data_IF_326803081023
#
_entry.id   IF_326803081023
#
_cell.length_a   1.000
_cell.length_b   1.000
_cell.length_c   1.000
_cell.angle_alpha   90.00
_cell.angle_beta   90.00
_cell.angle_gamma   90.00
#
_symmetry.space_group_name_H-M   'P 1'
#
loop_
_entity.id
_entity.type
_entity.pdbx_description
1 polymer ?
#
# COMPACT_ATOMS: atom_id res chain seq x y z
N UNK A 1 -13.48 -48.98 70.89
CA UNK A 1 -12.76 -48.23 72.09
C UNK A 1 -12.53 -46.99 70.69
N UNK A 2 -12.80 -45.80 71.58
CA UNK A 2 -12.14 -44.42 71.24
C UNK A 2 -12.05 -44.01 69.98
N UNK A 3 -13.19 -43.06 69.02
CA UNK A 3 -13.00 -41.60 69.58
C UNK A 3 -11.52 -41.03 69.11
N UNK A 4 -12.31 -40.59 67.80
CA UNK A 4 -11.20 -39.29 67.32
C UNK A 4 -11.98 -38.33 66.00
N UNK A 5 -13.19 -37.97 66.33
CA UNK A 5 -13.86 -36.38 66.50
C UNK A 5 -12.69 -35.82 65.10
N UNK A 6 -13.62 -35.24 64.06
CA UNK A 6 -13.88 -33.81 63.82
C UNK A 6 -12.72 -32.89 63.74
N UNK A 7 -12.61 -32.82 62.26
CA UNK A 7 -12.15 -31.51 61.79
C UNK A 7 -12.93 -31.65 60.47
N UNK A 8 -13.89 -31.09 60.26
CA UNK A 8 -14.27 -30.46 59.13
C UNK A 8 -13.70 -28.78 58.75
N UNK A 9 -13.22 -28.43 57.71
CA UNK A 9 -12.63 -27.27 57.32
C UNK A 9 -13.39 -27.34 55.69
N UNK A 10 -14.09 -27.39 55.44
CA UNK A 10 -14.62 -26.62 54.00
C UNK A 10 -14.33 -25.12 53.88
N UNK A 11 -13.20 -25.01 52.97
CA UNK A 11 -12.99 -23.94 51.80
C UNK A 11 -13.12 -24.09 50.46
N UNK A 12 -14.30 -23.67 49.77
CA UNK A 12 -14.40 -24.34 48.49
C UNK A 12 -13.84 -22.79 47.98
N UNK A 13 -12.45 -22.82 47.77
CA UNK A 13 -12.08 -21.43 46.91
C UNK A 13 -12.19 -21.56 45.59
N UNK A 14 -13.48 -20.67 45.40
CA UNK A 14 -13.76 -20.39 44.60
C UNK A 14 -13.56 -19.85 43.06
N UNK A 15 -14.71 -20.45 42.69
CA UNK A 15 -14.84 -20.29 41.25
C UNK A 15 -14.23 -18.65 40.72
N UNK A 16 -13.23 -18.51 40.16
CA UNK A 16 -12.76 -17.11 39.87
C UNK A 16 -13.70 -17.35 38.43
N UNK A 17 -14.38 -16.01 38.29
CA UNK A 17 -15.51 -15.51 37.16
C UNK A 17 -14.88 -15.61 35.90
N UNK A 18 -15.23 -16.26 34.74
CA UNK A 18 -14.45 -16.51 34.03
C UNK A 18 -15.51 -15.00 32.85
N UNK A 19 -15.71 -14.25 33.54
CA UNK A 19 -17.07 -13.18 32.66
C UNK A 19 -15.91 -12.12 31.55
N UNK A 20 -15.67 -13.03 30.74
CA UNK A 20 -15.37 -12.51 29.35
C UNK A 20 -16.23 -11.83 28.73
N UNK A 21 -16.70 -10.67 29.31
CA UNK A 21 -17.52 -9.65 29.05
C UNK A 21 -16.62 -9.56 27.44
N UNK A 22 -17.13 -9.92 26.14
CA UNK A 22 -16.69 -9.48 24.81
C UNK A 22 -16.87 -8.43 24.63
N UNK A 23 -15.46 -7.51 25.00
CA UNK A 23 -15.28 -6.31 24.74
C UNK A 23 -15.97 -6.05 23.12
N UNK A 24 -16.61 -5.26 23.03
CA UNK A 24 -17.44 -5.05 21.59
C UNK A 24 -16.68 -5.08 20.84
N UNK A 25 -17.24 -5.49 19.74
CA UNK A 25 -16.52 -6.09 18.26
C UNK A 25 -16.36 -4.29 17.80
N UNK A 26 -15.73 -3.85 18.28
CA UNK A 26 -15.26 -2.39 17.81
C UNK A 26 -14.78 -3.34 16.02
N UNK A 27 -15.64 -2.56 15.30
CA UNK A 27 -15.89 -2.38 13.69
C UNK A 27 -14.59 -2.37 13.59
N UNK A 28 -13.30 -3.11 13.09
CA UNK A 28 -12.15 -2.29 12.58
C UNK A 28 -12.98 -1.49 11.88
N UNK A 29 -12.22 0.07 11.33
CA UNK A 29 -12.49 0.72 10.60
C UNK A 29 -11.64 0.34 9.46
N UNK A 30 -12.15 -1.10 8.20
CA UNK A 30 -11.44 -1.77 7.57
C UNK A 30 -11.62 0.00 6.73
N UNK A 31 -11.07 0.65 6.50
CA UNK A 31 -11.08 1.73 5.78
C UNK A 31 -10.56 0.96 4.32
N UNK A 32 -11.62 0.89 3.53
CA UNK A 32 -12.00 0.07 2.10
C UNK A 32 -11.08 0.75 1.73
N UNK A 33 -9.96 0.34 0.94
CA UNK A 33 -8.26 1.14 0.32
C UNK A 33 -9.06 1.76 -1.04
N UNK A 34 -8.80 3.35 -1.02
CA UNK A 34 -9.11 4.04 -2.58
C UNK A 34 -8.84 2.81 -4.07
N UNK A 35 -9.65 2.65 -3.96
CA UNK A 35 -9.95 2.28 -5.61
C UNK A 35 -8.98 3.53 -7.01
N UNK A 36 -7.61 3.18 -6.93
CA UNK A 36 -7.45 4.04 -8.18
C UNK A 36 -7.63 3.45 -9.42
N UNK A 37 -7.56 4.55 -10.44
CA UNK A 37 -7.79 4.38 -11.92
C UNK A 37 -6.95 4.74 -12.77
N UNK A 38 -6.86 4.36 -13.91
CA UNK A 38 -5.58 4.88 -15.11
C UNK A 38 -5.81 6.47 -15.28
N UNK A 39 -7.60 6.54 -15.76
CA UNK A 39 -7.86 7.98 -16.35
C UNK A 39 -7.56 9.59 -15.04
N UNK A 40 -7.98 8.79 -13.84
CA UNK A 40 -7.91 9.48 -12.53
C UNK A 40 -6.87 9.84 -11.89
N UNK A 41 -6.26 8.80 -11.66
CA UNK A 41 -4.93 8.82 -11.19
C UNK A 41 -3.68 9.08 -11.26
N UNK A 42 -3.39 7.46 -12.47
CA UNK A 42 -1.74 7.95 -13.30
C UNK A 42 -2.14 8.79 -14.19
N UNK A 43 -2.68 8.94 -14.93
CA UNK A 43 -2.23 9.40 -16.26
C UNK A 43 -2.40 11.44 -16.49
N UNK A 44 -2.60 11.57 -15.16
CA UNK A 44 -1.72 13.47 -14.81
C UNK A 44 -0.79 13.00 -14.78
N UNK A 45 -0.16 11.96 -13.40
CA UNK A 45 1.26 11.77 -13.25
C UNK A 45 2.23 11.65 -14.43
N UNK A 46 1.86 10.69 -15.32
CA UNK A 46 2.54 10.19 -16.51
C UNK A 46 2.31 11.10 -17.88
N UNK A 47 1.76 11.98 -17.64
CA UNK A 47 1.15 13.13 -18.55
C UNK A 47 2.36 14.41 -18.38
N UNK A 48 2.59 14.54 -16.64
CA UNK A 48 3.12 15.43 -16.39
C UNK A 48 4.50 15.55 -16.52
N UNK A 49 5.28 13.83 -16.09
CA UNK A 49 6.70 13.55 -15.38
C UNK A 49 7.08 12.63 -16.42
N UNK A 50 5.94 12.32 -17.42
CA UNK A 50 7.03 10.87 -18.26
C UNK A 50 6.79 11.36 -19.69
N UNK A 51 5.48 11.89 -20.24
CA UNK A 51 5.38 12.10 -21.71
C UNK A 51 6.12 13.20 -22.06
N UNK A 52 6.92 14.35 -21.60
CA UNK A 52 7.26 15.98 -21.90
C UNK A 52 8.78 15.11 -22.96
N UNK A 53 9.17 13.55 -22.22
CA UNK A 53 10.81 12.67 -23.21
C UNK A 53 10.14 11.85 -23.83
N UNK A 54 8.86 11.36 -23.30
CA UNK A 54 8.13 9.81 -23.55
C UNK A 54 7.15 9.76 -24.69
N UNK A 55 7.19 10.45 -25.70
CA UNK A 55 6.27 10.82 -26.65
C UNK A 55 6.21 10.76 -28.05
N UNK A 56 5.62 10.00 -28.63
CA UNK A 56 5.94 9.73 -30.26
C UNK A 56 5.52 11.91 -30.96
N UNK A 57 5.99 12.56 -31.94
CA UNK A 57 7.04 11.35 -32.71
C UNK A 57 8.65 11.82 -32.24
N UNK A 58 8.47 12.93 -31.39
CA UNK A 58 9.35 13.39 -29.91
C UNK A 58 10.01 12.12 -29.36
N UNK A 59 10.91 12.69 -28.01
CA UNK A 59 11.38 11.78 -27.32
C UNK A 59 11.85 10.57 -27.73
N UNK A 60 13.09 10.08 -27.17
CA UNK A 60 14.00 9.22 -27.56
C UNK A 60 14.04 7.47 -27.24
N UNK A 61 12.49 7.14 -26.63
CA UNK A 61 12.20 6.44 -25.70
C UNK A 61 10.99 5.99 -26.04
N UNK A 62 10.50 4.99 -25.25
CA UNK A 62 9.65 4.20 -25.17
C UNK A 62 8.31 5.03 -24.84
N UNK A 63 6.91 4.70 -25.70
CA UNK A 63 6.22 6.09 -25.56
C UNK A 63 5.38 5.70 -24.41
N UNK A 64 4.92 6.52 -23.77
CA UNK A 64 3.69 6.82 -22.66
C UNK A 64 2.41 7.15 -22.70
N UNK A 65 2.02 7.40 -23.77
CA UNK A 65 0.78 8.33 -24.51
C UNK A 65 -0.62 7.46 -23.91
N UNK A 66 -0.43 6.50 -23.38
CA UNK A 66 -2.06 5.52 -23.25
C UNK A 66 -1.73 4.67 -22.31
N UNK A 67 -3.12 4.50 -21.70
CA UNK A 67 -3.29 3.10 -20.65
C UNK A 67 -2.58 1.55 -21.27
N UNK A 68 -2.48 0.94 -21.94
CA UNK A 68 -1.61 0.03 -22.51
C UNK A 68 0.02 0.01 -22.42
N UNK A 69 0.67 1.13 -22.92
CA UNK A 69 1.92 1.51 -22.52
C UNK A 69 2.11 1.36 -21.12
N UNK A 70 1.54 2.22 -20.33
CA UNK A 70 1.69 2.56 -19.43
C UNK A 70 1.59 1.26 -18.36
N UNK A 71 0.70 0.63 -18.76
CA UNK A 71 0.58 -0.75 -18.32
C UNK A 71 1.36 -1.87 -18.01
N UNK A 72 1.85 -2.03 -19.56
CA UNK A 72 2.94 -2.96 -19.73
C UNK A 72 4.39 -2.42 -18.97
N UNK A 73 4.29 -1.07 -18.74
CA UNK A 73 5.97 -0.89 -18.44
C UNK A 73 5.79 -0.53 -16.75
N UNK A 74 4.46 -0.14 -16.14
CA UNK A 74 4.37 -0.02 -15.14
C UNK A 74 5.55 -0.56 -13.93
N UNK A 75 6.24 -1.92 -14.18
CA UNK A 75 7.25 -2.36 -12.81
C UNK A 75 8.53 -1.43 -13.69
N UNK A 76 9.05 -1.58 -14.68
CA UNK A 76 9.91 -0.52 -14.72
C UNK A 76 10.10 0.47 -14.74
N UNK A 77 8.96 1.35 -14.54
CA UNK A 77 8.52 3.14 -14.14
C UNK A 77 9.30 2.99 -13.34
N UNK A 78 7.84 2.12 -12.00
CA UNK A 78 8.56 1.75 -10.68
C UNK A 78 9.56 1.66 -9.98
N UNK A 79 10.59 0.87 -10.88
CA UNK A 79 11.57 0.35 -10.78
C UNK A 79 12.47 2.17 -10.98
N UNK A 80 12.24 2.62 -11.78
CA UNK A 80 12.99 3.82 -12.32
C UNK A 80 12.65 5.07 -11.18
N UNK A 81 12.05 5.36 -10.97
CA UNK A 81 11.48 6.56 -10.00
C UNK A 81 11.53 6.46 -8.66
N UNK A 82 12.00 5.20 -7.99
CA UNK A 82 12.49 4.80 -6.83
C UNK A 82 14.45 4.68 -6.64
N UNK A 83 14.64 4.52 -7.50
CA UNK A 83 16.06 5.15 -7.65
C UNK A 83 16.49 6.27 -7.04
N UNK A 84 17.88 5.88 -6.28
CA UNK A 84 18.43 7.15 -5.41
C UNK A 84 18.73 7.77 -6.94
N UNK A 85 18.43 9.31 -6.08
CA UNK A 85 18.65 10.53 -7.54
C UNK A 85 20.18 10.49 -8.70
N UNK A 86 20.67 10.40 -7.62
CA UNK A 86 22.42 10.07 -7.81
C UNK A 86 22.71 9.06 -8.95
N UNK A 87 21.58 7.97 -8.94
CA UNK A 87 21.64 6.72 -10.04
C UNK A 87 21.48 7.68 -11.55
N UNK A 88 22.84 7.24 -11.94
CA UNK A 88 22.34 7.77 -14.14
C UNK A 88 20.87 7.16 -14.41
N UNK A 89 20.07 5.93 -14.34
CA UNK A 89 19.21 5.15 -14.43
C UNK A 89 17.97 5.86 -13.81
N UNK A 90 18.33 7.20 -12.82
CA UNK A 90 16.96 7.57 -12.19
C UNK A 90 15.66 8.61 -13.47
N UNK A 91 14.41 8.35 -13.27
CA UNK A 91 13.81 8.82 -13.82
C UNK A 91 12.44 9.96 -13.04
N UNK A 92 12.05 10.99 -13.31
CA UNK A 92 12.55 11.96 -14.19
C UNK A 92 14.38 12.18 -14.40
N UNK A 93 15.28 12.64 -14.83
CA UNK A 93 16.67 12.94 -14.78
C UNK A 93 16.68 14.36 -14.08
N UNK A 94 17.21 14.24 -13.04
CA UNK A 94 17.36 15.23 -11.92
C UNK A 94 17.50 16.76 -12.42
N UNK A 95 18.37 16.95 -14.05
CA UNK A 95 18.55 18.21 -14.74
C UNK A 95 17.77 18.83 -15.60
N UNK A 96 16.34 17.61 -15.65
CA UNK A 96 15.15 17.63 -16.57
C UNK A 96 14.03 18.56 -15.62
N UNK A 97 14.10 17.78 -14.76
CA UNK A 97 12.61 17.86 -14.35
C UNK A 97 12.42 17.02 -13.09
N UNK A 98 11.93 17.57 -12.05
CA UNK A 98 12.05 17.18 -10.70
C UNK A 98 11.23 15.72 -10.25
N UNK A 99 12.09 15.33 -9.37
CA UNK A 99 11.50 13.85 -9.46
C UNK A 99 9.78 13.89 -8.96
N UNK A 100 9.58 12.91 -8.81
CA UNK A 100 7.74 12.47 -8.17
C UNK A 100 7.88 12.65 -6.84
N UNK A 101 6.86 12.99 -5.72
CA UNK A 101 6.69 12.80 -4.65
C UNK A 101 6.18 11.43 -4.10
N UNK A 102 6.68 11.15 -2.90
CA UNK A 102 6.59 9.62 -2.20
C UNK A 102 5.09 9.63 -2.58
N UNK A 103 4.11 10.51 -2.48
CA UNK A 103 2.52 10.01 -2.80
C UNK A 103 2.27 9.60 -4.17
N UNK A 104 2.81 10.02 -5.07
CA UNK A 104 2.82 10.09 -6.59
C UNK A 104 3.69 8.64 -6.70
N UNK A 105 4.92 8.56 -6.45
CA UNK A 105 5.12 7.16 -6.08
C UNK A 105 4.01 6.03 -5.74
N UNK A 106 4.07 6.37 -4.15
CA UNK A 106 2.51 5.45 -3.67
C UNK A 106 1.55 4.69 -4.70
N UNK A 107 1.05 5.93 -5.17
CA UNK A 107 -0.09 6.23 -6.75
C UNK A 107 0.21 4.93 -7.39
N UNK A 108 1.20 5.18 -8.45
CA UNK A 108 2.09 4.47 -9.06
C UNK A 108 1.79 3.10 -8.53
N UNK A 109 2.75 2.52 -7.43
CA UNK A 109 2.78 1.63 -6.84
C UNK A 109 1.03 0.53 -6.57
N UNK A 110 0.40 1.46 -6.02
CA UNK A 110 -1.22 1.23 -5.46
C UNK A 110 -1.85 0.33 -7.15
N UNK A 111 -1.52 1.23 -8.27
CA UNK A 111 -2.35 0.73 -9.21
C UNK A 111 -1.97 -0.53 -9.33
N UNK A 112 -0.56 -1.16 -9.82
CA UNK A 112 0.21 -1.60 -10.11
C UNK A 112 -0.50 -3.09 -9.03
N UNK A 113 -0.71 -2.55 -7.69
CA UNK A 113 -1.24 -3.71 -6.95
C UNK A 113 -2.49 -4.03 -7.00
N UNK A 114 -3.57 -3.11 -7.64
CA UNK A 114 -4.96 -3.62 -8.04
C UNK A 114 -5.43 -3.99 -9.51
N UNK A 115 -3.85 -4.48 -9.88
CA UNK A 115 -3.70 -4.94 -11.12
C UNK A 115 -4.28 -4.10 -12.44
N UNK A 116 -3.86 -2.66 -12.06
CA UNK A 116 -3.98 -1.20 -13.07
C UNK A 116 -5.32 -1.55 -13.66
N UNK A 117 -6.31 -1.50 -12.95
CA UNK A 117 -7.75 -1.32 -13.23
C UNK A 117 -7.74 0.28 -14.70
N UNK A 118 -8.61 0.36 -15.11
CA UNK A 118 -8.39 1.44 -16.26
C UNK A 118 -9.28 2.80 -15.50
#
# INVERSE_FOLDING_TARGET
MKKIQLIALILPLSILMVNCSSAGKGKSAYVEAKKISYETDIKPIITTSCTPCHMPPQGRKEPFQNYEQVKEHITAIIARVKLPQEDRKFMPPVNKKPALTNDQVAVLVQWQQQNMPQ
#
